data_IF_099703462744
#
_entry.id   IF_099703462744
#
_cell.length_a   1.000
_cell.length_b   1.000
_cell.length_c   1.000
_cell.angle_alpha   90.00
_cell.angle_beta   90.00
_cell.angle_gamma   90.00
#
_symmetry.space_group_name_H-M   'P 1'
#
loop_
_entity.id
_entity.type
_entity.pdbx_description
1 polymer ?
#
# COMPACT_ATOMS: atom_id res chain seq x y z
N UNK A 1 -0.72 26.73 13.88
CA UNK A 1 0.74 26.57 12.99
C UNK A 1 0.22 24.75 12.66
N UNK A 2 0.48 25.02 11.11
CA UNK A 2 0.20 23.46 10.32
C UNK A 2 1.37 22.85 9.57
N UNK A 3 0.92 21.74 9.82
CA UNK A 3 1.62 20.76 9.20
C UNK A 3 2.93 21.29 8.13
N UNK A 4 4.01 20.57 8.05
CA UNK A 4 4.94 21.14 7.19
C UNK A 4 4.12 20.79 5.47
N UNK A 5 3.62 22.00 5.29
CA UNK A 5 3.28 21.59 3.49
C UNK A 5 4.23 20.48 2.73
N UNK A 6 5.55 20.71 2.71
CA UNK A 6 5.91 19.41 2.16
C UNK A 6 5.62 18.15 2.54
N UNK A 7 4.90 17.67 3.27
CA UNK A 7 4.60 16.18 3.52
C UNK A 7 3.25 15.98 2.76
N UNK A 8 2.46 16.94 2.45
CA UNK A 8 1.23 17.36 1.52
C UNK A 8 1.64 18.16 0.20
N UNK A 9 2.73 18.78 -0.34
CA UNK A 9 3.17 18.72 -1.87
C UNK A 9 2.94 17.88 -2.86
N UNK A 10 3.03 16.46 -2.44
CA UNK A 10 3.14 15.22 -2.67
C UNK A 10 1.38 15.43 -2.83
N UNK A 11 0.82 15.10 -1.79
CA UNK A 11 -0.34 14.98 -2.04
C UNK A 11 -1.38 16.04 -2.29
N UNK A 12 -0.82 17.09 -2.72
CA UNK A 12 -1.80 17.71 -3.37
C UNK A 12 -2.13 17.80 -4.81
N UNK A 13 -1.58 16.49 -5.73
CA UNK A 13 -2.55 16.29 -7.15
C UNK A 13 -3.19 15.26 -6.74
N UNK A 14 -3.05 14.47 -5.59
CA UNK A 14 -3.76 13.45 -4.99
C UNK A 14 -5.08 13.63 -4.64
N UNK A 15 -5.37 14.45 -3.93
CA UNK A 15 -6.47 15.14 -3.21
C UNK A 15 -7.42 16.32 -4.22
N UNK A 16 -6.40 16.54 -5.14
CA UNK A 16 -6.98 17.17 -6.61
C UNK A 16 -7.60 16.41 -7.40
N UNK A 17 -7.25 15.17 -7.00
CA UNK A 17 -7.28 13.96 -8.13
C UNK A 17 -8.73 13.33 -7.41
N UNK A 18 -8.86 13.34 -6.47
CA UNK A 18 -10.28 12.63 -5.13
C UNK A 18 -11.50 13.58 -5.01
N UNK A 19 -10.38 14.94 -5.17
CA UNK A 19 -12.19 15.85 -4.64
C UNK A 19 -12.57 16.42 -6.06
N UNK A 20 -11.54 16.88 -7.22
CA UNK A 20 -11.83 17.05 -8.51
C UNK A 20 -11.25 16.98 -9.91
N UNK A 21 -11.80 15.67 -10.63
CA UNK A 21 -12.12 15.88 -11.82
C UNK A 21 -12.65 14.48 -12.43
N UNK A 22 -13.46 15.04 -13.84
CA UNK A 22 -14.19 13.81 -14.38
C UNK A 22 -13.52 12.59 -14.76
N UNK A 23 -14.19 11.43 -14.94
CA UNK A 23 -13.58 10.18 -14.52
C UNK A 23 -12.92 9.64 -16.03
N UNK A 24 -12.59 10.62 -16.87
CA UNK A 24 -12.38 10.06 -18.56
C UNK A 24 -11.19 9.66 -18.90
N UNK A 25 -9.99 10.44 -18.22
CA UNK A 25 -8.83 10.13 -18.96
C UNK A 25 -7.55 10.23 -18.23
N UNK A 26 -7.42 9.54 -16.71
CA UNK A 26 -6.48 9.53 -15.68
C UNK A 26 -6.43 9.07 -14.85
N UNK A 27 -6.91 7.43 -15.56
CA UNK A 27 -7.32 6.28 -14.62
C UNK A 27 -5.89 5.63 -14.04
N UNK A 28 -5.91 6.06 -12.89
CA UNK A 28 -5.17 5.86 -11.43
C UNK A 28 -3.44 5.57 -11.41
N UNK A 29 -3.01 6.79 -11.62
CA UNK A 29 -1.44 6.42 -11.25
C UNK A 29 -1.18 6.59 -9.43
N UNK A 30 -2.15 6.53 -8.76
CA UNK A 30 -2.65 6.66 -7.03
C UNK A 30 -1.45 5.15 -6.53
N UNK A 31 -1.62 4.18 -7.22
CA UNK A 31 -1.41 3.31 -6.59
C UNK A 31 0.46 3.26 -6.93
N UNK A 32 1.06 3.87 -7.69
CA UNK A 32 2.21 4.12 -8.49
C UNK A 32 3.12 4.98 -7.25
N UNK A 33 2.32 6.12 -7.43
CA UNK A 33 2.61 7.17 -6.59
C UNK A 33 2.89 6.87 -4.76
N UNK A 34 1.44 6.09 -4.43
CA UNK A 34 1.71 5.74 -3.10
C UNK A 34 2.73 4.32 -2.75
N UNK A 35 3.02 3.42 -3.86
CA UNK A 35 3.98 2.39 -3.27
C UNK A 35 5.20 2.50 -3.81
N UNK A 36 5.78 3.89 -4.61
CA UNK A 36 6.95 4.54 -4.66
C UNK A 36 7.57 5.60 -3.57
N UNK A 37 6.42 6.24 -2.90
CA UNK A 37 6.52 6.74 -1.25
C UNK A 37 6.66 5.79 -0.12
N UNK A 38 5.91 4.56 -0.57
CA UNK A 38 5.64 3.78 0.71
C UNK A 38 7.47 2.85 0.45
N UNK A 39 7.90 2.48 -1.16
CA UNK A 39 8.97 1.67 -0.83
C UNK A 39 10.63 2.61 -0.81
N UNK A 40 10.58 3.86 -0.91
CA UNK A 40 11.37 4.55 -1.06
C UNK A 40 11.25 5.82 -0.39
N UNK A 41 10.48 5.88 0.42
CA UNK A 41 10.42 7.74 1.28
C UNK A 41 11.23 7.40 2.16
N UNK A 42 12.23 8.26 3.23
CA UNK A 42 13.02 8.41 4.09
C UNK A 42 11.83 9.04 5.15
N UNK A 43 11.05 10.10 5.08
CA UNK A 43 9.71 10.54 5.59
C UNK A 43 9.48 9.54 6.62
N UNK A 44 9.23 9.84 7.85
CA UNK A 44 9.03 9.24 9.35
C UNK A 44 8.03 8.36 9.18
N UNK A 45 6.91 8.71 8.52
CA UNK A 45 5.27 8.13 8.35
C UNK A 45 5.58 6.83 7.17
N UNK A 46 6.46 7.65 6.24
CA UNK A 46 6.62 6.04 5.63
C UNK A 46 7.37 5.20 5.57
N UNK A 47 8.57 5.43 6.67
CA UNK A 47 9.47 4.71 7.49
C UNK A 47 8.71 4.31 8.30
N UNK A 48 8.22 4.66 9.15
CA UNK A 48 7.13 4.01 10.20
C UNK A 48 5.89 2.83 9.42
N UNK A 49 5.55 3.23 8.43
CA UNK A 49 4.78 1.99 7.63
C UNK A 49 5.15 1.06 7.09
N UNK A 50 6.46 1.37 6.69
CA UNK A 50 6.82 0.18 5.98
C UNK A 50 7.32 -1.16 7.25
N UNK A 51 7.76 -0.18 8.48
CA UNK A 51 8.06 -1.20 9.34
C UNK A 51 6.52 -2.29 9.94
N UNK A 52 5.67 -1.50 9.95
CA UNK A 52 4.28 -1.80 10.77
C UNK A 52 3.48 -3.28 9.32
N UNK A 53 4.12 -3.00 8.30
CA UNK A 53 3.54 -3.97 7.02
C UNK A 53 4.61 -5.21 7.28
N UNK A 54 5.78 -4.80 7.46
CA UNK A 54 6.92 -6.11 7.51
C UNK A 54 6.27 -6.64 8.41
N UNK A 55 6.35 -6.44 9.67
CA UNK A 55 5.54 -6.56 10.69
C UNK A 55 4.40 -7.82 10.67
N UNK A 56 3.62 -7.38 10.01
CA UNK A 56 2.41 -8.33 9.17
C UNK A 56 2.86 -9.42 8.25
N UNK A 57 3.84 -9.36 7.99
CA UNK A 57 4.38 -10.23 6.70
C UNK A 57 4.56 -9.90 5.64
N UNK A 58 4.01 -8.42 5.28
CA UNK A 58 4.32 -7.82 4.38
C UNK A 58 6.33 -7.92 3.48
N UNK A 59 6.12 -8.22 2.15
CA UNK A 59 7.25 -7.87 1.49
C UNK A 59 7.49 -6.68 0.72
N UNK A 60 8.17 -5.32 1.06
CA UNK A 60 7.60 -4.14 1.27
C UNK A 60 8.04 -3.87 -0.51
N UNK A 61 9.30 -4.79 -0.93
CA UNK A 61 9.94 -4.70 -2.32
C UNK A 61 8.85 -5.22 -3.72
N UNK A 62 7.78 -6.19 -2.91
CA UNK A 62 6.66 -6.99 -3.67
C UNK A 62 5.17 -6.40 -3.32
N UNK A 63 5.14 -6.00 -2.49
CA UNK A 63 3.75 -5.06 -1.84
C UNK A 63 3.37 -3.87 -2.78
N UNK A 64 1.96 -3.60 -3.07
CA UNK A 64 1.65 -2.37 -3.88
C UNK A 64 0.71 -1.86 -2.96
N UNK A 65 1.21 -0.66 -2.37
CA UNK A 65 0.37 0.34 -1.57
C UNK A 65 -0.65 0.85 -2.93
N UNK A 66 -2.02 0.44 -2.48
CA UNK A 66 -3.28 0.93 -3.64
C UNK A 66 -3.63 2.42 -3.19
N UNK A 67 -3.68 2.77 -2.28
CA UNK A 67 -4.14 4.09 -1.54
C UNK A 67 -3.74 4.29 0.05
N UNK A 68 -3.21 5.38 0.13
CA UNK A 68 -3.41 5.73 1.92
C UNK A 68 -4.14 7.01 1.39
N UNK A 69 -5.21 7.60 2.46
CA UNK A 69 -6.06 8.64 2.56
C UNK A 69 -6.41 9.21 3.98
N UNK A 70 -6.36 10.29 4.48
CA UNK A 70 -7.15 10.80 5.20
C UNK A 70 -8.35 10.22 5.84
N UNK A 71 -8.55 9.78 7.12
CA UNK A 71 -9.90 9.72 7.14
C UNK A 71 -10.49 10.43 8.69
N UNK A 72 -10.43 11.92 8.61
CA UNK A 72 -10.20 12.45 10.06
C UNK A 72 -8.72 12.86 9.83
N UNK A 73 -9.08 13.70 11.15
CA UNK A 73 -7.68 14.04 12.18
C UNK A 73 -6.53 13.21 12.78
N UNK A 74 -7.10 11.79 12.52
CA UNK A 74 -6.34 10.71 13.90
C UNK A 74 -6.22 9.97 12.68
N UNK A 75 -6.59 9.51 11.97
CA UNK A 75 -6.69 8.12 10.93
C UNK A 75 -6.13 8.36 9.04
N UNK A 76 -5.72 8.00 8.98
CA UNK A 76 -5.64 7.35 7.16
C UNK A 76 -5.63 5.79 7.17
N UNK A 77 -6.74 5.97 5.64
CA UNK A 77 -7.52 4.54 5.56
C UNK A 77 -6.60 3.69 4.30
N UNK A 78 -5.76 2.75 4.30
CA UNK A 78 -5.11 2.16 3.18
C UNK A 78 -5.27 0.97 2.85
N UNK A 79 -5.05 0.61 1.73
CA UNK A 79 -5.60 -0.99 1.27
C UNK A 79 -4.15 -1.14 0.34
N UNK A 80 -3.54 -2.14 0.69
CA UNK A 80 -2.39 -2.88 0.29
C UNK A 80 -2.54 -4.07 -0.14
N UNK A 81 -2.26 -4.74 -1.30
CA UNK A 81 -1.77 -5.97 -2.07
C UNK A 81 -0.22 -6.45 -1.58
N UNK A 82 -0.78 -7.76 -0.84
CA UNK A 82 0.59 -8.15 -0.94
C UNK A 82 0.89 -8.90 -2.51
N UNK A 83 2.42 -9.67 -2.04
CA UNK A 83 3.04 -10.58 -3.52
C UNK A 83 1.97 -11.75 -3.91
N UNK A 84 1.41 -12.55 -2.93
CA UNK A 84 0.61 -13.59 -3.41
C UNK A 84 -0.81 -12.64 -3.91
N UNK A 85 -1.66 -11.91 -3.94
CA UNK A 85 -2.70 -10.99 -4.47
C UNK A 85 -3.80 -10.95 -3.37
N UNK A 86 -3.71 -11.37 -1.61
CA UNK A 86 -4.16 -10.96 -0.98
C UNK A 86 -4.17 -9.49 -0.68
N UNK A 87 -5.32 -9.06 -0.54
CA UNK A 87 -6.00 -7.98 -0.17
C UNK A 87 -6.11 -7.45 0.96
N UNK A 88 -5.80 -6.53 1.67
CA UNK A 88 -5.55 -5.68 3.10
C UNK A 88 -6.50 -4.52 3.24
N UNK A 89 -7.15 -4.26 3.88
CA UNK A 89 -7.30 -3.01 4.42
C UNK A 89 -7.28 -2.58 5.43
N UNK A 90 -6.92 -1.35 6.12
CA UNK A 90 -6.20 -0.80 7.31
C UNK A 90 -6.48 0.83 7.54
N UNK A 91 -6.46 0.88 9.07
CA UNK A 91 -6.89 2.24 8.96
C UNK A 91 -5.10 2.53 10.48
N UNK A 92 -4.05 3.75 9.28
CA UNK A 92 -3.14 3.62 10.18
C UNK A 92 -3.17 5.04 10.62
N UNK A 93 -3.59 4.99 12.07
CA UNK A 93 -3.70 5.86 13.16
C UNK A 93 -2.72 6.45 14.27
N UNK A 94 -2.39 7.70 14.03
CA UNK A 94 -1.65 9.04 14.83
C UNK A 94 -2.40 10.11 14.75
N UNK A 95 -1.63 10.80 15.68
CA UNK A 95 -2.54 12.37 15.94
C UNK A 95 -1.74 13.00 14.88
N UNK A 96 -2.03 13.81 13.50
CA UNK A 96 -1.16 14.25 12.37
C UNK A 96 -0.93 15.65 12.82
N UNK A 97 -2.19 16.12 13.87
CA UNK A 97 -1.70 17.57 14.20
C UNK A 97 -0.66 17.77 14.91
N UNK A 98 -0.20 16.87 16.15
CA UNK A 98 0.95 16.10 16.36
C UNK A 98 2.23 16.35 15.79
N UNK A 99 3.69 17.54 15.84
CA UNK A 99 4.59 17.16 14.83
C UNK A 99 5.21 15.69 15.39
N UNK A 100 5.79 14.75 15.00
CA UNK A 100 6.38 13.54 15.05
C UNK A 100 5.80 12.33 15.75
N UNK A 101 4.56 12.77 15.81
CA UNK A 101 3.17 11.80 16.09
C UNK A 101 3.38 10.66 14.94
N UNK A 102 3.80 11.11 13.71
CA UNK A 102 3.77 9.63 12.57
C UNK A 102 4.75 8.56 13.02
N UNK A 103 6.02 8.89 13.82
CA UNK A 103 6.54 7.72 14.02
C UNK A 103 6.22 7.06 15.15
N UNK A 104 4.78 7.16 15.94
CA UNK A 104 4.48 6.35 16.96
C UNK A 104 2.81 6.03 16.02
N UNK A 105 2.90 5.85 15.12
CA UNK A 105 2.01 5.53 14.49
C UNK A 105 1.71 4.20 14.36
N UNK A 106 0.29 3.81 14.27
CA UNK A 106 0.01 1.69 14.71
C UNK A 106 -0.91 1.78 13.14
N UNK A 107 -0.72 0.09 13.00
CA UNK A 107 -2.20 -0.03 12.21
C UNK A 107 -3.33 -1.05 12.93
N UNK A 108 -4.39 -0.11 13.06
CA UNK A 108 -5.52 -0.71 13.57
C UNK A 108 -6.49 -1.39 12.27
N UNK A 109 -7.67 -2.03 12.39
CA UNK A 109 -8.57 -2.13 11.89
C UNK A 109 -7.84 -3.01 10.34
N UNK A 110 -6.80 -3.96 10.23
CA UNK A 110 -6.23 -5.05 9.63
C UNK A 110 -7.37 -5.93 9.26
N UNK A 111 -8.03 -5.67 7.98
CA UNK A 111 -8.74 -6.62 7.59
C UNK A 111 -8.19 -7.43 6.30
N UNK A 112 -8.52 -8.66 6.23
CA UNK A 112 -8.17 -9.35 4.52
C UNK A 112 -9.42 -9.41 3.90
N UNK A 113 -9.32 -8.10 3.15
CA UNK A 113 -10.73 -8.06 1.74
C UNK A 113 -10.57 -9.02 0.68
N UNK A 114 -9.94 -9.90 0.60
CA UNK A 114 -9.56 -11.00 -0.79
C UNK A 114 -10.60 -11.20 -1.12
N UNK A 115 -11.50 -11.53 -0.45
CA UNK A 115 -12.67 -12.25 -1.41
C UNK A 115 -13.78 -11.06 -1.82
N UNK A 116 -13.75 -10.05 -1.17
CA UNK A 116 -14.42 -8.95 -1.59
C UNK A 116 -14.37 -7.62 -1.70
N UNK A 117 -13.13 -7.32 -2.28
CA UNK A 117 -12.80 -6.21 -2.88
C UNK A 117 -13.56 -5.73 -4.18
N UNK A 118 -14.46 -6.64 -5.07
CA UNK A 118 -14.70 -6.16 -5.84
C UNK A 118 -16.25 -5.86 -5.13
N UNK A 119 -16.94 -5.78 -4.80
CA UNK A 119 -17.45 -4.55 -3.83
C UNK A 119 -17.35 -3.70 -3.04
N UNK A 120 -15.77 -3.57 -2.53
CA UNK A 120 -15.12 -2.78 -2.59
C UNK A 120 -15.38 -0.95 -3.10
N UNK A 121 -15.47 0.22 -2.33
CA UNK A 121 -15.56 1.69 -3.14
C UNK A 121 -14.73 2.02 -4.43
N UNK A 122 -13.58 1.51 -3.92
CA UNK A 122 -12.38 1.81 -4.54
C UNK A 122 -12.11 0.06 -5.24
N UNK A 123 -12.83 -0.25 -5.88
CA UNK A 123 -12.78 -1.74 -6.77
C UNK A 123 -12.20 -1.56 -7.93
N UNK A 124 -11.93 -0.71 -8.89
CA UNK A 124 -11.42 0.00 -10.19
C UNK A 124 -9.88 -0.30 -9.44
N UNK A 125 -9.49 0.92 -8.51
CA UNK A 125 -7.98 1.20 -8.26
C UNK A 125 -7.24 0.19 -7.65
N UNK A 126 -7.98 -0.91 -6.73
CA UNK A 126 -7.57 -2.18 -6.70
C UNK A 126 -7.27 -3.24 -7.54
N UNK A 127 -8.32 -2.96 -9.16
CA UNK A 127 -8.19 -3.87 -9.72
C UNK A 127 -6.79 -3.47 -10.57
N UNK A 128 -6.67 -2.28 -11.03
CA UNK A 128 -5.34 -1.40 -11.66
C UNK A 128 -3.97 -1.75 -11.03
N UNK A 129 -3.89 -2.17 -9.61
CA UNK A 129 -3.06 -2.32 -8.82
C UNK A 129 -2.59 -3.54 -9.14
N UNK A 130 -3.47 -4.51 -9.26
CA UNK A 130 -2.36 -6.09 -9.51
C UNK A 130 -1.91 -5.90 -10.65
N UNK A 131 -1.90 -5.28 -11.04
CA UNK A 131 -1.24 -5.15 -13.01
C UNK A 131 0.34 -5.11 -12.34
N UNK A 132 0.63 -4.07 -11.16
CA UNK A 132 2.11 -3.78 -10.66
C UNK A 132 2.39 -4.43 -9.68
N UNK A 133 1.91 -5.88 -9.39
CA UNK A 133 2.65 -7.03 -8.31
C UNK A 133 3.95 -7.35 -9.43
N UNK A 134 4.92 -7.41 -9.17
CA UNK A 134 6.02 -8.38 -9.26
C UNK A 134 5.40 -9.78 -9.98
N UNK A 135 5.85 -10.29 -11.10
CA UNK A 135 5.72 -11.47 -11.48
C UNK A 135 6.10 -12.81 -10.35
N UNK A 136 4.98 -13.23 -10.14
CA UNK A 136 5.12 -14.43 -8.93
C UNK A 136 6.83 -15.50 -9.59
N UNK A 137 7.31 -15.04 -8.94
CA UNK A 137 8.46 -15.87 -9.23
C UNK A 137 8.34 -17.34 -8.80
N UNK A 138 7.89 -17.95 -9.72
CA UNK A 138 7.58 -19.50 -9.35
C UNK A 138 9.39 -19.84 -9.12
N UNK A 139 9.33 -19.94 -8.35
CA UNK A 139 10.59 -21.00 -7.43
C UNK A 139 10.21 -22.56 -8.32
N UNK A 140 10.49 -22.91 -9.11
CA UNK A 140 11.25 -24.16 -10.36
C UNK A 140 12.21 -24.72 -8.77
N UNK A 141 11.05 -25.65 -8.37
CA UNK A 141 11.73 -26.70 -7.58
C UNK A 141 12.66 -27.51 -8.84
N UNK A 142 13.90 -27.05 -8.49
CA UNK A 142 14.78 -27.74 -9.43
C UNK A 142 14.38 -29.57 -8.33
N UNK A 143 14.05 -29.92 -9.28
CA UNK A 143 14.19 -31.70 -9.30
C UNK A 143 15.33 -32.53 -9.44
N UNK A 144 16.72 -31.56 -8.71
CA UNK A 144 17.76 -32.10 -8.96
C UNK A 144 17.86 -33.33 -7.78
N UNK A 145 17.59 -35.02 -8.05
CA UNK A 145 18.17 -35.54 -6.83
C UNK A 145 16.93 -36.95 -6.88
N UNK A 146 17.30 -37.53 -8.05
CA UNK A 146 17.57 -39.18 -8.13
C UNK A 146 17.20 -39.83 -9.48
N UNK A 147 18.33 -40.12 -10.03
CA UNK A 147 18.39 -41.40 -10.81
C UNK A 147 19.97 -42.09 -10.46
N UNK A 148 20.10 -42.12 -9.06
CA UNK A 148 21.13 -43.35 -8.95
C UNK A 148 20.49 -44.50 -9.03
N UNK A 149 20.67 -45.73 -9.30
CA UNK A 149 20.16 -46.85 -9.14
C UNK A 149 18.97 -47.12 -10.40
N UNK A 150 19.05 -47.47 -11.47
CA UNK A 150 18.78 -48.92 -12.02
C UNK A 150 19.93 -49.62 -12.16
N UNK A 151 20.49 -50.79 -11.71
CA UNK A 151 21.49 -51.91 -11.94
C UNK A 151 21.03 -52.27 -13.45
#
# INVERSE_FOLDING_TARGET
MLIPAELYEAWAPLASLLYGDSPGSRRSLMYVTCTRLMRASQFGLWVRLRELLTERGLTISTAVLVHLFPDGPEAETGVVLSDGGRVHEFALVYNRMKKGSDRHAVIEHWQDITRHWQAHPLRSEIADAFVWRPSVRRTYFDLTEETTRFS
#
